data_IF_975311107840
#
_entry.id   IF_975311107840
#
_cell.length_a   1.000
_cell.length_b   1.000
_cell.length_c   1.000
_cell.angle_alpha   90.00
_cell.angle_beta   90.00
_cell.angle_gamma   90.00
#
_symmetry.space_group_name_H-M   'P 1'
#
loop_
_entity.id
_entity.type
_entity.pdbx_description
1 polymer ?
#
# COMPACT_ATOMS: atom_id res chain seq x y z
N UNK A 1 -22.51 -37.32 -32.10
CA UNK A 1 -22.74 -35.98 -32.71
C UNK A 1 -24.02 -35.18 -31.74
N UNK A 2 -23.74 -34.56 -30.79
CA UNK A 2 -24.60 -33.86 -30.46
C UNK A 2 -24.67 -32.82 -29.30
N UNK A 3 -24.66 -31.83 -29.87
CA UNK A 3 -24.49 -30.20 -30.11
C UNK A 3 -24.44 -29.63 -28.72
N UNK A 4 -23.26 -29.53 -27.82
CA UNK A 4 -23.04 -28.43 -26.84
C UNK A 4 -23.49 -27.28 -26.75
N UNK A 5 -24.87 -26.74 -25.98
CA UNK A 5 -25.57 -25.86 -25.96
C UNK A 5 -24.42 -24.96 -24.79
N UNK A 6 -24.05 -23.91 -25.43
CA UNK A 6 -23.63 -22.73 -24.80
C UNK A 6 -24.33 -22.26 -23.63
N UNK A 7 -23.05 -22.05 -22.57
CA UNK A 7 -23.61 -21.58 -21.20
C UNK A 7 -23.55 -20.05 -21.30
N UNK A 8 -24.65 -19.74 -20.34
CA UNK A 8 -25.00 -18.18 -20.27
C UNK A 8 -24.06 -17.47 -20.10
N UNK A 9 -22.66 -17.34 -20.06
CA UNK A 9 -21.53 -16.47 -20.28
C UNK A 9 -20.92 -16.00 -21.36
N UNK A 10 -21.13 -14.55 -21.27
CA UNK A 10 -21.11 -14.03 -22.69
C UNK A 10 -19.47 -13.76 -22.53
N UNK A 11 -18.33 -15.33 -23.76
CA UNK A 11 -17.07 -15.01 -23.74
C UNK A 11 -16.82 -13.25 -23.65
N UNK A 12 -15.27 -13.31 -23.00
CA UNK A 12 -14.98 -11.59 -22.52
C UNK A 12 -15.15 -10.81 -23.56
N UNK A 13 -15.23 -9.50 -23.66
CA UNK A 13 -15.37 -8.81 -24.95
C UNK A 13 -14.12 -8.38 -24.81
N UNK A 14 -13.53 -8.04 -26.27
CA UNK A 14 -12.14 -7.84 -26.68
C UNK A 14 -11.63 -6.87 -25.56
N UNK A 15 -10.63 -7.30 -25.72
CA UNK A 15 -10.00 -6.13 -24.68
C UNK A 15 -9.90 -4.69 -24.90
N UNK A 16 -11.00 -3.80 -24.18
CA UNK A 16 -11.10 -2.17 -24.54
C UNK A 16 -9.88 -1.96 -23.14
N UNK A 17 -8.98 -1.15 -23.67
CA UNK A 17 -8.38 -0.87 -22.93
C UNK A 17 -8.50 0.45 -21.81
N UNK A 18 -9.42 0.66 -22.45
CA UNK A 18 -10.28 1.88 -21.35
C UNK A 18 -10.76 1.32 -20.44
N UNK A 19 -11.05 0.18 -20.12
CA UNK A 19 -11.84 -0.22 -18.98
C UNK A 19 -10.63 -0.47 -17.81
N UNK A 20 -10.81 -0.29 -16.72
CA UNK A 20 -9.56 -1.05 -15.91
C UNK A 20 -9.67 -2.45 -15.42
N UNK A 21 -10.15 -3.48 -15.86
CA UNK A 21 -10.28 -4.76 -16.64
C UNK A 21 -9.12 -5.15 -17.34
N UNK A 22 -9.64 -4.74 -18.86
CA UNK A 22 -8.62 -4.08 -19.86
C UNK A 22 -7.37 -4.39 -19.34
N UNK A 23 -7.08 -2.99 -18.97
CA UNK A 23 -5.94 -2.72 -18.34
C UNK A 23 -4.91 -3.56 -17.11
N UNK A 24 -5.49 -4.45 -16.54
CA UNK A 24 -5.22 -5.45 -15.96
C UNK A 24 -5.60 -6.73 -16.34
N UNK A 25 -5.08 -7.13 -17.18
CA UNK A 25 -5.55 -8.67 -18.13
C UNK A 25 -4.85 -9.69 -17.29
N UNK A 26 -4.03 -9.60 -16.87
CA UNK A 26 -3.26 -10.10 -15.86
C UNK A 26 -3.59 -10.66 -14.92
N UNK A 27 -5.22 -9.98 -14.08
CA UNK A 27 -5.97 -10.50 -13.51
C UNK A 27 -6.98 -11.28 -13.72
N UNK A 28 -7.79 -12.24 -13.07
CA UNK A 28 -9.00 -12.40 -13.05
C UNK A 28 -10.28 -11.52 -13.36
N UNK A 29 -10.94 -10.90 -14.33
CA UNK A 29 -11.88 -10.37 -14.07
C UNK A 29 -13.05 -10.46 -13.52
N UNK A 30 -13.39 -9.66 -12.59
CA UNK A 30 -14.99 -9.87 -11.62
C UNK A 30 -16.22 -10.12 -12.59
N UNK A 31 -16.67 -10.98 -11.88
CA UNK A 31 -17.77 -11.35 -13.14
C UNK A 31 -19.51 -9.97 -12.97
N UNK A 32 -19.69 -9.07 -13.84
CA UNK A 32 -20.50 -8.35 -13.84
C UNK A 32 -22.07 -8.63 -13.59
N UNK A 33 -22.49 -8.22 -12.85
CA UNK A 33 -23.73 -8.49 -12.44
C UNK A 33 -24.76 -7.68 -14.01
N UNK A 34 -24.99 -8.75 -14.68
CA UNK A 34 -25.76 -8.29 -16.09
C UNK A 34 -26.95 -7.41 -15.49
N UNK A 35 -27.22 -5.95 -15.78
CA UNK A 35 -28.56 -5.64 -15.46
C UNK A 35 -29.39 -4.83 -16.55
N UNK A 36 -30.22 -6.01 -16.41
CA UNK A 36 -31.19 -5.81 -17.45
C UNK A 36 -32.00 -4.26 -17.47
N UNK A 37 -31.51 -3.14 -17.97
CA UNK A 37 -32.17 -2.40 -17.96
C UNK A 37 -33.97 -2.15 -18.62
N UNK A 38 -34.55 -2.52 -17.97
CA UNK A 38 -36.35 -2.74 -17.85
C UNK A 38 -36.47 -1.50 -17.46
N UNK A 39 -36.81 -0.36 -18.40
CA UNK A 39 -37.50 0.87 -18.31
C UNK A 39 -38.55 0.21 -17.64
N UNK A 40 -38.36 1.17 -16.49
CA UNK A 40 -39.53 0.51 -15.14
C UNK A 40 -41.03 1.71 -16.15
N UNK A 41 -41.77 1.21 -15.93
CA UNK A 41 -43.38 1.83 -16.10
C UNK A 41 -43.43 3.05 -15.24
N UNK A 42 -44.01 4.08 -15.57
CA UNK A 42 -44.56 5.30 -14.56
C UNK A 42 -45.53 4.79 -13.51
N UNK A 43 -45.86 3.85 -13.53
CA UNK A 43 -46.56 3.22 -12.59
C UNK A 43 -45.48 2.62 -11.27
N UNK A 44 -44.63 1.65 -11.97
CA UNK A 44 -43.84 1.16 -10.84
C UNK A 44 -42.28 2.41 -10.55
N UNK A 45 -42.22 3.77 -11.43
CA UNK A 45 -41.56 4.30 -10.77
C UNK A 45 -42.47 4.94 -9.83
N UNK A 46 -43.62 5.35 -9.74
CA UNK A 46 -44.59 5.90 -9.00
C UNK A 46 -44.56 4.60 -7.49
N UNK A 47 -44.63 3.51 -7.37
CA UNK A 47 -44.92 2.70 -6.51
C UNK A 47 -43.80 2.44 -5.90
N UNK A 48 -42.12 3.12 -6.28
CA UNK A 48 -40.70 2.72 -5.87
C UNK A 48 -40.60 3.99 -5.04
N UNK A 49 -41.32 5.10 -5.59
CA UNK A 49 -41.08 6.75 -4.93
C UNK A 49 -41.55 6.51 -3.04
N UNK A 50 -43.28 5.91 -3.35
CA UNK A 50 -43.92 5.51 -2.25
C UNK A 50 -42.89 4.81 -1.04
N UNK A 51 -42.37 3.68 -1.63
CA UNK A 51 -41.80 2.96 -1.00
C UNK A 51 -40.58 3.62 -0.53
N UNK A 52 -39.72 4.71 -1.19
CA UNK A 52 -39.01 5.46 -0.64
C UNK A 52 -38.71 6.46 0.32
N UNK A 53 -40.45 7.02 0.54
CA UNK A 53 -40.72 7.65 0.98
C UNK A 53 -41.23 6.73 2.63
N UNK A 54 -41.65 5.58 2.32
CA UNK A 54 -41.80 4.76 3.77
C UNK A 54 -40.91 3.84 4.49
N UNK A 55 -39.66 4.15 3.61
CA UNK A 55 -38.55 3.48 4.00
C UNK A 55 -37.58 4.61 4.59
N UNK A 56 -37.51 5.70 4.22
CA UNK A 56 -37.33 6.90 4.82
C UNK A 56 -37.73 7.07 6.25
N UNK A 57 -39.44 7.19 6.24
CA UNK A 57 -39.93 7.66 7.53
C UNK A 57 -39.52 6.27 8.61
N UNK A 58 -39.58 5.05 8.19
CA UNK A 58 -39.04 3.89 8.88
C UNK A 58 -37.64 4.08 9.26
N UNK A 59 -36.29 4.61 8.25
CA UNK A 59 -35.31 4.90 8.88
C UNK A 59 -35.37 5.98 9.76
N UNK A 60 -35.81 6.77 9.29
CA UNK A 60 -36.07 8.10 10.91
C UNK A 60 -36.43 8.02 12.41
N UNK A 61 -37.36 6.55 12.09
CA UNK A 61 -38.16 6.44 13.20
C UNK A 61 -37.15 5.43 14.25
N UNK A 62 -36.66 5.11 13.53
CA UNK A 62 -35.55 3.88 13.78
C UNK A 62 -34.53 4.82 14.33
N UNK A 63 -33.81 5.70 14.10
CA UNK A 63 -32.80 6.62 13.98
C UNK A 63 -33.27 7.01 15.61
N UNK A 64 -34.71 7.94 16.11
CA UNK A 64 -34.96 7.97 17.03
C UNK A 64 -35.36 7.46 17.99
N UNK A 65 -35.90 5.86 17.45
CA UNK A 65 -35.32 5.10 18.80
C UNK A 65 -34.18 4.19 19.10
N UNK A 66 -33.01 4.87 18.15
CA UNK A 66 -31.91 4.82 18.86
C UNK A 66 -31.57 5.50 19.62
N UNK A 67 -31.62 6.73 19.11
CA UNK A 67 -30.98 7.81 20.10
C UNK A 67 -31.13 7.63 21.34
N UNK A 68 -33.16 7.39 21.94
CA UNK A 68 -33.34 7.32 22.87
C UNK A 68 -32.96 5.92 23.66
N UNK A 69 -32.59 5.11 23.13
CA UNK A 69 -31.68 3.38 23.51
C UNK A 69 -30.06 3.88 24.23
N UNK A 70 -29.23 4.67 22.95
CA UNK A 70 -28.26 5.25 23.29
C UNK A 70 -28.30 6.06 24.83
N UNK A 71 -28.81 7.25 24.64
CA UNK A 71 -29.35 7.60 25.90
C UNK A 71 -29.87 7.49 27.11
N UNK A 72 -29.91 6.20 27.14
CA UNK A 72 -30.50 5.24 28.19
C UNK A 72 -29.30 4.60 28.96
N UNK A 73 -28.44 3.94 27.24
CA UNK A 73 -27.41 3.54 27.88
C UNK A 73 -26.31 4.43 28.36
N UNK A 74 -26.05 5.84 27.76
CA UNK A 74 -24.94 6.27 28.43
C UNK A 74 -25.91 6.70 30.17
N UNK A 75 -26.77 6.81 30.39
CA UNK A 75 -27.08 7.00 31.65
C UNK A 75 -27.00 6.38 32.91
N UNK A 76 -27.23 4.59 32.42
CA UNK A 76 -27.04 3.01 32.78
C UNK A 76 -24.97 3.05 33.36
N UNK A 77 -24.08 4.11 32.16
CA UNK A 77 -23.25 4.03 32.44
C UNK A 77 -22.52 4.72 33.19
N UNK A 78 -23.33 5.94 33.22
CA UNK A 78 -22.96 7.16 34.06
C UNK A 78 -23.08 6.40 35.85
N UNK A 79 -24.33 5.89 35.73
CA UNK A 79 -24.35 5.07 37.15
C UNK A 79 -23.84 3.82 37.57
N UNK A 80 -23.47 3.23 36.36
CA UNK A 80 -22.45 2.24 37.10
C UNK A 80 -20.81 2.86 37.28
N UNK A 81 -20.60 3.81 36.62
CA UNK A 81 -18.98 4.89 36.69
C UNK A 81 -19.34 5.36 38.30
N UNK A 82 -20.40 5.56 38.51
CA UNK A 82 -20.56 6.38 40.17
C UNK A 82 -20.64 5.06 41.49
N UNK A 83 -20.98 3.80 40.70
CA UNK A 83 -21.32 3.02 41.69
C UNK A 83 -19.68 2.36 41.92
N UNK A 84 -18.76 2.40 41.01
CA UNK A 84 -17.67 1.89 40.76
C UNK A 84 -16.05 2.71 40.93
N UNK A 85 -16.58 3.77 41.38
CA UNK A 85 -16.01 4.89 41.82
C UNK A 85 -15.09 5.19 40.26
N UNK A 86 -14.84 4.71 38.88
CA UNK A 86 -14.51 5.22 37.91
C UNK A 86 -15.14 5.98 37.01
N UNK A 87 -14.24 6.20 36.13
CA UNK A 87 -14.24 7.59 35.33
C UNK A 87 -15.15 6.88 34.15
N UNK A 88 -16.61 7.49 33.23
CA UNK A 88 -16.90 6.88 32.42
C UNK A 88 -16.72 6.69 31.28
N UNK A 89 -15.41 7.50 30.81
CA UNK A 89 -14.77 7.45 29.85
C UNK A 89 -13.68 5.70 29.68
N UNK A 90 -13.53 5.52 30.70
CA UNK A 90 -12.83 4.14 31.44
C UNK A 90 -13.95 2.93 31.46
N UNK A 91 -15.06 2.74 31.20
CA UNK A 91 -16.18 2.04 31.15
C UNK A 91 -16.18 2.32 29.65
N UNK A 92 -16.42 3.07 28.78
CA UNK A 92 -17.09 3.28 27.47
C UNK A 92 -15.68 2.35 26.99
N UNK A 93 -14.30 2.70 27.27
CA UNK A 93 -13.23 2.02 26.73
C UNK A 93 -13.56 0.14 26.98
N UNK A 94 -14.03 -0.07 27.85
CA UNK A 94 -13.89 -1.37 28.14
C UNK A 94 -15.20 -2.13 26.60
N UNK A 95 -16.29 -1.19 26.92
CA UNK A 95 -17.31 -1.79 26.47
C UNK A 95 -17.17 -1.11 24.80
N UNK A 96 -15.64 -0.76 23.67
CA UNK A 96 -15.44 -0.20 22.41
C UNK A 96 -14.16 -1.56 22.19
N UNK A 97 -13.67 -2.15 23.15
CA UNK A 97 -12.81 -2.83 22.86
C UNK A 97 -13.46 -4.40 22.15
N UNK A 98 -14.42 -4.28 21.68
CA UNK A 98 -14.94 -5.18 20.79
C UNK A 98 -15.11 -5.17 19.08
N UNK A 99 -14.24 -4.49 18.76
CA UNK A 99 -13.55 -4.49 17.19
C UNK A 99 -13.12 -6.03 17.19
N UNK A 100 -13.75 -7.24 17.34
CA UNK A 100 -13.42 -8.56 17.03
C UNK A 100 -12.98 -8.75 15.88
N UNK A 101 -11.95 -8.72 14.84
CA UNK A 101 -11.25 -8.82 13.42
C UNK A 101 -12.45 -10.63 13.29
N UNK A 102 -13.56 -10.62 12.48
CA UNK A 102 -14.72 -11.45 12.81
C UNK A 102 -13.76 -12.15 11.61
N UNK A 103 -13.32 -13.39 12.04
CA UNK A 103 -12.64 -14.49 11.14
C UNK A 103 -13.51 -14.78 10.10
N UNK A 104 -13.34 -14.53 8.73
CA UNK A 104 -14.26 -14.80 7.67
C UNK A 104 -14.40 -16.40 7.52
N UNK A 105 -15.85 -16.65 8.10
CA UNK A 105 -16.28 -17.93 8.19
C UNK A 105 -16.03 -18.98 6.91
N UNK A 106 -15.58 -19.81 7.49
CA UNK A 106 -15.28 -20.96 6.29
C UNK A 106 -16.00 -21.99 5.86
N UNK A 107 -16.38 -22.05 4.08
CA UNK A 107 -17.22 -22.51 3.32
C UNK A 107 -17.58 -23.70 4.27
N UNK A 108 -18.78 -23.95 4.63
CA UNK A 108 -19.82 -25.04 4.87
C UNK A 108 -19.73 -25.62 3.59
N UNK A 109 -20.15 -27.19 3.67
CA UNK A 109 -20.97 -27.87 2.91
C UNK A 109 -22.37 -27.29 2.02
N UNK A 110 -23.02 -27.01 3.26
CA UNK A 110 -24.45 -26.68 3.02
C UNK A 110 -24.38 -25.78 1.66
N UNK A 111 -23.98 -24.71 2.17
CA UNK A 111 -23.45 -23.27 1.24
C UNK A 111 -23.06 -23.28 0.43
N UNK A 112 -22.20 -24.22 0.15
CA UNK A 112 -21.38 -24.68 -1.43
C UNK A 112 -22.74 -25.81 -2.25
N UNK A 113 -23.35 -26.63 -1.53
CA UNK A 113 -24.61 -26.99 -2.19
C UNK A 113 -25.35 -26.25 -2.75
N UNK A 114 -25.77 -25.45 -1.65
CA UNK A 114 -26.34 -23.96 -2.17
C UNK A 114 -26.14 -22.68 -3.42
N UNK A 115 -24.71 -23.03 -3.62
CA UNK A 115 -24.14 -22.33 -4.22
C UNK A 115 -24.33 -22.86 -5.41
N UNK A 116 -23.93 -24.00 -6.06
CA UNK A 116 -23.98 -25.11 -7.32
C UNK A 116 -25.49 -24.95 -7.66
N UNK A 117 -26.24 -25.39 -6.97
CA UNK A 117 -27.99 -25.38 -7.15
C UNK A 117 -28.18 -24.25 -7.25
N UNK A 118 -28.06 -22.90 -6.92
CA UNK A 118 -28.34 -21.86 -7.38
C UNK A 118 -28.14 -21.29 -8.57
N UNK A 119 -26.68 -21.58 -9.09
CA UNK A 119 -25.98 -21.77 -10.53
C UNK A 119 -26.87 -22.40 -11.39
N UNK A 120 -26.80 -23.54 -11.27
CA UNK A 120 -27.77 -24.34 -11.71
C UNK A 120 -29.11 -23.88 -12.36
N UNK A 121 -29.91 -23.86 -11.03
CA UNK A 121 -31.41 -23.24 -11.43
C UNK A 121 -31.85 -22.33 -11.90
N UNK A 122 -30.77 -20.79 -11.52
CA UNK A 122 -31.05 -19.54 -11.76
C UNK A 122 -30.10 -19.16 -13.42
N UNK A 123 -29.26 -20.21 -13.42
CA UNK A 123 -28.34 -20.34 -14.84
C UNK A 123 -29.72 -20.50 -16.00
N UNK A 124 -30.87 -20.84 -15.90
CA UNK A 124 -31.94 -20.79 -16.85
C UNK A 124 -33.15 -19.66 -16.69
N UNK A 125 -33.06 -19.13 -15.62
CA UNK A 125 -33.77 -17.51 -15.42
C UNK A 125 -33.40 -16.25 -15.58
N UNK A 126 -34.06 -15.55 -16.49
CA UNK A 126 -34.34 -14.21 -16.65
C UNK A 126 -33.76 -13.89 -15.26
N UNK A 127 -33.26 -12.30 -15.45
CA UNK A 127 -32.91 -11.21 -14.30
C UNK A 127 -33.88 -10.86 -14.10
N UNK A 128 -34.64 -11.41 -12.52
CA UNK A 128 -35.31 -10.78 -11.83
C UNK A 128 -36.06 -12.24 -11.07
N UNK A 129 -36.28 -12.96 -11.63
CA UNK A 129 -36.95 -13.97 -11.26
C UNK A 129 -36.00 -15.07 -10.36
N UNK A 130 -35.16 -14.63 -10.13
CA UNK A 130 -34.36 -15.73 -9.24
C UNK A 130 -34.79 -16.36 -8.25
N UNK A 131 -34.64 -17.53 -7.75
CA UNK A 131 -35.41 -18.25 -6.80
C UNK A 131 -34.90 -17.62 -5.53
N UNK A 132 -35.90 -18.22 -4.81
CA UNK A 132 -35.31 -16.90 -3.40
C UNK A 132 -35.00 -18.12 -2.61
N UNK A 133 -33.59 -17.76 -1.59
CA UNK A 133 -33.04 -18.44 -1.03
C UNK A 133 -33.70 -19.79 -0.14
N UNK A 134 -34.76 -19.49 0.46
CA UNK A 134 -35.23 -20.26 1.20
C UNK A 134 -36.22 -21.84 0.59
N UNK A 135 -36.39 -21.71 -1.18
CA UNK A 135 -36.68 -22.34 -2.03
C UNK A 135 -35.51 -22.90 -2.36
N UNK A 136 -34.51 -22.49 -2.66
CA UNK A 136 -33.25 -22.79 -3.00
C UNK A 136 -32.75 -24.35 -1.98
N UNK A 137 -32.70 -24.12 -0.53
CA UNK A 137 -32.55 -24.86 0.04
C UNK A 137 -33.72 -26.21 0.19
N UNK A 138 -34.84 -26.43 -0.14
CA UNK A 138 -36.05 -27.11 -0.35
C UNK A 138 -35.43 -28.19 -1.26
N UNK A 139 -35.04 -27.35 -2.45
CA UNK A 139 -34.64 -27.76 -4.26
C UNK A 139 -33.18 -28.68 -3.79
N UNK A 140 -32.45 -28.20 -2.95
CA UNK A 140 -31.27 -29.18 -2.56
C UNK A 140 -31.35 -30.25 -1.43
N UNK A 141 -32.01 -29.75 -0.28
CA UNK A 141 -32.75 -30.95 -0.13
C UNK A 141 -33.67 -32.26 -0.36
N UNK A 142 -34.57 -31.63 -1.71
CA UNK A 142 -34.82 -32.77 -2.79
C UNK A 142 -34.31 -33.54 -3.41
N UNK A 143 -33.43 -32.81 -3.75
CA UNK A 143 -32.06 -33.58 -5.03
C UNK A 143 -31.52 -34.37 -4.21
N UNK A 144 -31.36 -36.14 -4.92
CA UNK A 144 -30.65 -36.78 -4.20
C UNK A 144 -29.68 -36.40 -4.52
N UNK A 145 -28.90 -36.04 -5.67
CA UNK A 145 -27.66 -36.01 -6.50
C UNK A 145 -27.02 -35.44 -5.43
N UNK A 146 -27.46 -34.52 -4.80
CA UNK A 146 -27.20 -33.56 -3.50
C UNK A 146 -26.94 -34.20 -2.11
N UNK A 147 -27.67 -35.20 -1.77
CA UNK A 147 -27.89 -35.87 -0.68
C UNK A 147 -26.77 -36.99 -0.80
N UNK A 148 -26.62 -37.60 -1.84
CA UNK A 148 -25.56 -38.58 -1.79
C UNK A 148 -24.00 -38.22 -2.80
N UNK A 149 -23.77 -37.39 -2.12
CA UNK A 149 -22.40 -37.07 -3.00
C UNK A 149 -20.89 -37.60 -2.36
N UNK A 150 -20.19 -38.00 -3.54
CA UNK A 150 -18.88 -38.58 -2.99
C UNK A 150 -18.13 -37.50 -2.52
N UNK A 151 -17.39 -38.13 -0.94
CA UNK A 151 -16.33 -36.74 -0.69
C UNK A 151 -15.62 -36.00 -1.36
N UNK A 152 -14.93 -36.57 -2.72
CA UNK A 152 -14.20 -35.82 -3.67
C UNK A 152 -15.27 -34.88 -4.43
N UNK A 153 -16.65 -34.97 -4.33
CA UNK A 153 -17.52 -33.95 -5.26
C UNK A 153 -17.76 -32.83 -3.97
N UNK A 154 -18.06 -33.48 -2.55
CA UNK A 154 -17.81 -31.95 -1.66
C UNK A 154 -16.62 -31.18 -1.51
N UNK A 155 -15.88 -31.55 -1.90
CA UNK A 155 -14.37 -30.97 -1.99
C UNK A 155 -14.35 -30.24 -3.05
N UNK A 156 -15.17 -30.79 -4.47
CA UNK A 156 -14.76 -29.65 -5.01
C UNK A 156 -15.78 -28.60 -5.33
N UNK A 157 -16.99 -28.85 -4.67
CA UNK A 157 -17.58 -27.58 -4.96
C UNK A 157 -17.25 -26.22 -3.26
N UNK A 158 -16.41 -27.21 -2.56
CA UNK A 158 -16.11 -25.93 -1.70
C UNK A 158 -15.04 -25.29 -1.98
N UNK A 159 -14.04 -25.86 -2.72
CA UNK A 159 -13.13 -25.01 -4.16
C UNK A 159 -13.68 -24.23 -4.40
N UNK A 160 -14.86 -24.58 -5.93
CA UNK A 160 -15.17 -23.97 -6.79
C UNK A 160 -15.92 -22.34 -5.98
N UNK A 161 -16.37 -22.65 -4.69
CA UNK A 161 -16.49 -21.33 -4.00
C UNK A 161 -15.24 -20.53 -3.35
N UNK A 162 -14.32 -21.39 -2.57
CA UNK A 162 -13.23 -20.88 -2.28
C UNK A 162 -12.68 -20.05 -3.51
N UNK A 163 -12.46 -20.37 -4.66
CA UNK A 163 -12.06 -19.74 -5.85
C UNK A 163 -13.08 -18.30 -6.63
N UNK A 164 -14.40 -18.35 -6.36
CA UNK A 164 -14.96 -17.44 -6.57
C UNK A 164 -14.71 -16.17 -5.34
N UNK A 165 -14.57 -16.92 -3.94
CA UNK A 165 -14.20 -15.58 -2.88
C UNK A 165 -13.21 -15.26 -2.77
N UNK A 166 -11.96 -15.32 -3.72
CA UNK A 166 -10.97 -15.38 -3.90
C UNK A 166 -10.86 -14.44 -5.20
N UNK A 167 -11.47 -15.01 -6.28
CA UNK A 167 -11.40 -14.23 -7.26
C UNK A 167 -12.58 -12.35 -7.31
N UNK A 168 -13.34 -12.57 -6.00
CA UNK A 168 -14.02 -11.15 -5.51
C UNK A 168 -13.23 -10.55 -4.67
N UNK A 169 -11.96 -11.28 -4.11
CA UNK A 169 -11.49 -10.51 -3.41
C UNK A 169 -10.25 -10.27 -4.12
N UNK A 170 -9.42 -10.22 -5.28
CA UNK A 170 -8.33 -10.27 -5.68
C UNK A 170 -8.49 -9.92 -7.66
N UNK A 171 -9.50 -10.79 -7.67
CA UNK A 171 -10.22 -9.77 -9.26
C UNK A 171 -10.14 -8.43 -9.83
N UNK A 172 -10.12 -8.06 -11.06
CA UNK A 172 -10.07 -6.94 -11.54
C UNK A 172 -11.84 -6.40 -11.55
N UNK A 173 -11.50 -4.92 -11.04
CA UNK A 173 -13.22 -4.79 -11.65
C UNK A 173 -13.53 -4.37 -12.57
N UNK A 174 -14.42 -5.05 -13.19
CA UNK A 174 -14.88 -4.96 -14.73
C UNK A 174 -15.11 -3.47 -15.45
N UNK A 175 -15.48 -2.74 -14.22
CA UNK A 175 -15.82 -0.66 -15.16
C UNK A 175 -14.97 0.11 -13.91
N UNK A 176 -14.81 0.90 -14.81
CA UNK A 176 -13.92 2.14 -13.92
C UNK A 176 -15.07 3.04 -13.01
N UNK A 177 -16.31 2.51 -13.09
CA UNK A 177 -16.96 3.35 -12.34
C UNK A 177 -17.26 2.08 -10.77
N UNK A 178 -17.29 0.87 -11.60
CA UNK A 178 -17.11 0.13 -10.38
C UNK A 178 -16.05 -0.30 -9.45
N UNK A 179 -14.43 -0.03 -10.15
CA UNK A 179 -13.37 0.12 -9.38
C UNK A 179 -13.47 1.18 -8.28
N UNK A 180 -14.00 2.67 -8.71
CA UNK A 180 -14.12 3.92 -8.23
C UNK A 180 -15.33 3.76 -6.80
N UNK A 181 -15.81 2.61 -7.12
CA UNK A 181 -16.65 2.44 -5.72
C UNK A 181 -16.38 1.26 -4.61
N UNK A 182 -15.41 0.80 -5.24
CA UNK A 182 -14.62 -0.66 -4.57
C UNK A 182 -13.25 0.61 -3.84
N UNK A 183 -13.05 1.43 -3.93
CA UNK A 183 -11.86 2.40 -3.90
C UNK A 183 -12.22 2.90 -2.65
N UNK A 184 -13.75 3.77 -2.86
CA UNK A 184 -14.80 4.94 -1.99
C UNK A 184 -14.65 3.88 -0.71
N UNK A 185 -15.55 2.45 -0.75
CA UNK A 185 -15.47 1.38 0.40
C UNK A 185 -14.55 0.90 1.22
N UNK A 186 -13.47 0.49 0.33
CA UNK A 186 -11.98 0.31 1.28
C UNK A 186 -11.68 1.74 1.88
N UNK A 187 -11.48 2.96 1.30
CA UNK A 187 -11.22 3.99 2.06
C UNK A 187 -11.61 4.19 3.51
N UNK A 188 -13.20 4.07 3.46
CA UNK A 188 -14.13 4.06 4.21
C UNK A 188 -13.97 3.16 5.43
N UNK A 189 -13.42 1.87 5.33
CA UNK A 189 -13.27 0.98 5.88
C UNK A 189 -11.98 1.20 6.31
N UNK A 190 -11.02 1.39 5.86
CA UNK A 190 -9.05 1.91 6.77
C UNK A 190 -9.42 3.42 7.09
N UNK A 191 -10.39 3.99 6.73
CA UNK A 191 -10.29 5.13 7.80
C UNK A 191 -10.81 4.53 9.47
N UNK A 192 -11.86 3.89 9.08
CA UNK A 192 -12.57 3.67 11.15
C UNK A 192 -11.10 2.69 11.71
N UNK A 193 -10.37 1.92 10.85
CA UNK A 193 -9.14 1.16 11.39
C UNK A 193 -8.21 1.91 11.76
N UNK A 194 -8.11 3.23 10.90
CA UNK A 194 -6.61 3.88 11.60
C UNK A 194 -7.06 5.21 12.77
N UNK A 195 -8.24 5.08 12.43
CA UNK A 195 -8.68 5.70 13.66
C UNK A 195 -9.18 5.14 14.88
N UNK A 196 -9.87 4.14 14.48
CA UNK A 196 -9.93 2.87 15.62
C UNK A 196 -8.06 2.73 16.71
N UNK A 197 -7.07 2.67 15.44
CA UNK A 197 -5.82 1.76 16.05
C UNK A 197 -5.02 3.47 16.99
N UNK A 198 -5.51 4.65 15.99
CA UNK A 198 -5.23 5.96 17.12
C UNK A 198 -5.73 6.33 18.78
N UNK A 199 -6.89 5.55 18.19
CA UNK A 199 -7.55 5.78 19.94
C UNK A 199 -6.98 4.65 21.09
N UNK A 200 -6.78 3.57 20.23
CA UNK A 200 -6.35 2.58 21.06
C UNK A 200 -4.43 2.28 21.47
N UNK A 201 -4.04 2.95 20.71
CA UNK A 201 -2.39 3.00 20.85
C UNK A 201 -1.89 4.16 20.67
N UNK A 202 -2.82 5.48 20.39
CA UNK A 202 -2.40 6.51 20.21
C UNK A 202 -0.58 6.65 18.68
N UNK A 203 -1.20 5.88 18.26
CA UNK A 203 -0.26 5.81 17.06
C UNK A 203 -0.90 7.28 16.26
N UNK A 204 0.54 7.41 15.65
CA UNK A 204 0.37 8.32 14.61
C UNK A 204 0.32 7.85 13.08
N UNK A 205 -0.64 7.96 12.20
CA UNK A 205 -0.65 7.64 11.08
C UNK A 205 -0.85 8.57 9.74
N UNK A 206 -0.31 8.57 8.71
CA UNK A 206 -0.92 8.67 7.86
C UNK A 206 -1.01 8.17 6.24
N UNK A 207 -1.88 8.35 5.65
CA UNK A 207 -1.95 7.53 4.55
C UNK A 207 -2.54 8.09 3.69
N UNK A 208 -2.08 8.26 1.78
CA UNK A 208 -2.11 8.96 0.82
C UNK A 208 -2.45 7.70 -0.26
N UNK A 209 -3.53 8.09 -0.66
CA UNK A 209 -4.06 7.10 -1.94
C UNK A 209 -4.20 8.13 -3.00
N UNK A 210 -3.85 7.39 -4.62
CA UNK A 210 -4.33 8.21 -5.79
C UNK A 210 -4.31 6.97 -6.80
N UNK A 211 -5.35 7.37 -7.93
CA UNK A 211 -5.09 6.53 -9.29
C UNK A 211 -3.56 5.90 -9.63
N UNK A 212 -3.86 5.08 -10.30
CA UNK A 212 -2.55 4.99 -11.06
C UNK A 212 -2.78 5.19 -12.96
N UNK A 213 -3.66 5.83 -13.37
CA UNK A 213 -3.92 5.85 -14.25
C UNK A 213 -5.12 6.98 -14.43
N UNK A 214 -5.00 7.71 -15.55
CA UNK A 214 -5.93 9.06 -16.01
C UNK A 214 -7.44 8.61 -16.10
N UNK A 215 -7.49 7.22 -16.59
CA UNK A 215 -8.76 6.97 -17.16
C UNK A 215 -9.24 6.40 -15.86
N UNK A 216 -9.06 6.07 -14.63
CA UNK A 216 -9.65 5.87 -13.11
C UNK A 216 -10.43 7.23 -12.89
N UNK A 217 -11.82 6.55 -12.64
CA UNK A 217 -12.41 7.86 -12.06
C UNK A 217 -12.88 8.50 -10.35
N UNK A 218 -11.80 7.85 -9.69
CA UNK A 218 -11.61 7.75 -8.51
C UNK A 218 -10.88 8.68 -8.51
N UNK A 219 -10.82 10.16 -6.85
CA UNK A 219 -10.15 11.07 -7.02
C UNK A 219 -8.70 10.21 -5.55
N UNK A 220 -7.73 10.76 -6.06
CA UNK A 220 -6.58 11.19 -4.73
C UNK A 220 -7.35 11.35 -3.50
N UNK A 221 -7.06 10.75 -2.52
CA UNK A 221 -7.32 11.18 -0.78
C UNK A 221 -6.18 10.67 0.16
N UNK A 222 -6.50 11.31 1.07
CA UNK A 222 -5.88 10.77 2.73
C UNK A 222 -6.29 10.92 3.95
N UNK A 223 -5.79 9.98 4.47
CA UNK A 223 -5.93 9.66 5.88
C UNK A 223 -5.34 10.05 6.44
N UNK A 224 -5.47 10.36 7.74
CA UNK A 224 -4.60 10.55 9.13
C UNK A 224 -5.52 10.96 10.43
N UNK A 225 -4.54 9.99 11.48
CA UNK A 225 -5.01 10.26 12.70
C UNK A 225 -4.78 11.44 13.01
N UNK A 226 -5.70 12.18 13.99
CA UNK A 226 -5.53 13.82 14.92
C UNK A 226 -4.64 13.90 15.04
N UNK A 227 -2.98 13.42 15.92
CA UNK A 227 -1.90 13.36 16.22
C UNK A 227 -0.75 13.72 15.10
N UNK A 228 -1.50 13.00 13.88
CA UNK A 228 -0.51 13.44 12.94
C UNK A 228 -1.42 14.40 11.56
N UNK A 229 -1.85 14.96 12.14
CA UNK A 229 -2.56 16.22 11.24
C UNK A 229 -1.74 17.37 10.61
N UNK A 230 -1.14 17.93 11.11
CA UNK A 230 0.12 18.82 11.20
C UNK A 230 1.05 18.48 10.61
N UNK A 231 1.42 17.14 10.25
CA UNK A 231 2.83 16.44 10.20
C UNK A 231 2.91 16.76 8.67
N UNK A 232 2.42 16.91 7.97
CA UNK A 232 2.62 16.90 6.35
C UNK A 232 3.12 18.39 5.90
N UNK A 233 2.78 19.54 6.59
CA UNK A 233 2.55 21.03 7.13
C UNK A 233 4.29 21.75 7.56
N UNK A 234 4.16 20.77 9.40
CA UNK A 234 5.17 21.08 9.70
C UNK A 234 6.26 20.53 9.33
N UNK A 235 6.91 19.10 9.16
CA UNK A 235 7.69 18.33 8.91
C UNK A 235 8.07 18.38 7.38
N UNK A 236 6.83 18.53 6.06
CA UNK A 236 7.49 18.78 4.71
C UNK A 236 7.44 20.05 3.91
N UNK A 237 6.44 20.84 4.51
CA UNK A 237 6.23 22.19 4.02
C UNK A 237 5.21 21.71 3.01
N UNK A 238 4.72 20.86 2.70
CA UNK A 238 3.44 20.58 1.99
C UNK A 238 2.06 20.21 2.77
N UNK A 239 1.09 20.59 1.94
CA UNK A 239 -0.13 20.48 2.35
C UNK A 239 -0.72 19.14 2.20
N UNK A 240 -1.03 18.19 2.48
CA UNK A 240 -2.14 16.68 2.91
C UNK A 240 -2.14 16.27 1.02
N UNK A 241 -2.96 17.68 0.51
CA UNK A 241 -3.23 17.61 -0.58
C UNK A 241 -2.68 17.56 -1.95
N UNK A 242 -1.21 18.52 -1.73
CA UNK A 242 -0.38 18.61 -2.38
C UNK A 242 0.12 17.27 -2.05
N UNK A 243 0.95 16.64 -1.70
CA UNK A 243 1.25 15.30 -1.13
C UNK A 243 0.30 14.38 -2.16
N UNK A 244 -0.85 14.14 -2.03
CA UNK A 244 -1.84 13.15 -2.39
C UNK A 244 -1.73 13.26 -4.31
N UNK A 245 -1.66 14.71 -4.63
CA UNK A 245 -1.70 15.21 -6.00
C UNK A 245 -0.31 14.92 -6.94
N UNK A 246 0.67 14.91 -5.75
CA UNK A 246 1.77 14.57 -6.11
C UNK A 246 2.24 13.34 -6.14
N UNK A 247 1.92 12.51 -5.78
CA UNK A 247 1.62 10.90 -5.84
C UNK A 247 0.88 10.12 -6.54
N UNK A 248 -0.41 10.91 -7.28
CA UNK A 248 -1.00 10.85 -8.61
C UNK A 248 -0.27 10.93 -9.80
N UNK A 249 0.27 12.46 -9.42
CA UNK A 249 0.87 13.08 -10.55
C UNK A 249 2.10 12.11 -11.28
N UNK A 250 2.84 11.42 -9.93
CA UNK A 250 4.01 10.62 -10.41
C UNK A 250 3.57 8.99 -10.53
N UNK A 251 2.23 8.55 -10.08
CA UNK A 251 1.62 7.34 -10.79
C UNK A 251 1.35 7.37 -11.78
N UNK A 252 0.39 8.05 -12.68
CA UNK A 252 0.19 8.73 -13.82
C UNK A 252 1.02 8.80 -14.46
N UNK A 253 2.16 9.26 -14.50
CA UNK A 253 3.20 9.70 -15.38
C UNK A 253 3.94 8.14 -15.93
N UNK A 254 4.17 7.27 -14.66
CA UNK A 254 4.57 6.08 -14.68
C UNK A 254 3.50 4.52 -16.08
N UNK A 255 1.97 5.58 -15.19
CA UNK A 255 1.42 4.90 -16.43
C UNK A 255 1.76 4.51 -17.98
N UNK A 256 1.69 6.54 -18.10
CA UNK A 256 1.82 6.85 -19.44
C UNK A 256 3.71 6.24 -20.22
N UNK A 257 4.19 5.36 -19.68
CA UNK A 257 5.34 5.05 -20.12
C UNK A 257 6.32 6.03 -19.95
N UNK A 258 6.31 7.19 -19.37
CA UNK A 258 7.15 8.08 -19.01
C UNK A 258 8.00 7.60 -17.70
N UNK A 259 8.62 6.43 -17.97
CA UNK A 259 10.09 6.21 -17.66
C UNK A 259 11.68 6.93 -18.72
N UNK A 260 12.35 7.77 -17.72
CA UNK A 260 13.82 7.02 -18.11
C UNK A 260 13.75 5.54 -18.66
N UNK A 261 14.10 5.23 -19.49
CA UNK A 261 14.19 3.75 -20.14
C UNK A 261 15.02 3.11 -18.85
N UNK A 262 14.59 1.83 -18.22
CA UNK A 262 15.46 1.18 -16.74
C UNK A 262 16.38 0.84 -17.39
N UNK A 263 17.54 1.23 -17.97
CA UNK A 263 19.08 0.41 -17.56
C UNK A 263 19.17 -0.24 -16.91
N UNK A 264 19.55 -1.54 -16.93
CA UNK A 264 20.24 -2.29 -16.14
C UNK A 264 21.01 -1.52 -14.94
N UNK A 265 21.94 -1.00 -15.30
CA UNK A 265 22.87 -0.04 -14.45
C UNK A 265 21.74 1.14 -13.42
N UNK A 266 20.41 1.72 -13.84
CA UNK A 266 19.84 2.48 -13.10
C UNK A 266 19.04 1.43 -11.92
N UNK A 267 18.65 0.32 -12.43
CA UNK A 267 18.33 -0.41 -11.55
C UNK A 267 18.84 -1.08 -10.47
N UNK A 268 20.11 -1.48 -11.02
CA UNK A 268 21.05 -2.26 -9.86
C UNK A 268 21.81 -0.95 -8.99
N UNK A 269 22.22 0.14 -9.20
CA UNK A 269 22.32 1.49 -8.79
C UNK A 269 21.04 1.52 -7.28
N UNK A 270 19.68 1.82 -7.88
CA UNK A 270 18.58 1.67 -6.83
C UNK A 270 18.84 0.61 -6.11
N UNK A 271 18.92 -0.39 -6.20
CA UNK A 271 18.50 -1.76 -5.14
C UNK A 271 19.98 -1.90 -4.50
N UNK A 272 21.00 -1.28 -4.91
CA UNK A 272 22.32 -1.03 -4.04
C UNK A 272 21.91 0.40 -3.17
N UNK A 273 21.18 1.39 -3.31
CA UNK A 273 20.84 2.44 -2.53
C UNK A 273 20.11 1.68 -1.69
N UNK A 274 18.64 1.15 -2.06
CA UNK A 274 17.70 0.88 -1.20
C UNK A 274 18.11 -0.32 -0.13
N UNK A 275 18.79 -1.27 -0.18
CA UNK A 275 19.80 -2.05 0.15
C UNK A 275 20.72 -1.56 1.65
N UNK A 276 21.34 -0.79 1.05
CA UNK A 276 22.52 -0.02 1.79
C UNK A 276 21.63 1.40 2.63
N UNK A 277 20.87 1.92 2.60
CA UNK A 277 20.07 2.82 2.66
C UNK A 277 18.78 1.59 3.98
N UNK A 278 17.91 0.82 3.85
CA UNK A 278 17.45 0.34 4.81
C UNK A 278 18.26 -0.24 6.04
N UNK A 279 19.40 -0.75 5.32
CA UNK A 279 20.51 -1.44 6.43
C UNK A 279 21.12 -0.55 7.40
N UNK A 280 21.08 1.12 6.81
CA UNK A 280 21.68 1.81 8.29
C UNK A 280 20.88 2.14 8.88
N UNK A 281 19.19 2.34 8.45
CA UNK A 281 18.16 2.71 9.25
C UNK A 281 17.85 1.48 10.35
N UNK A 282 17.89 0.43 10.00
CA UNK A 282 17.52 -0.81 10.74
C UNK A 282 18.42 -1.18 11.64
N UNK A 283 20.11 -0.65 11.29
CA UNK A 283 21.08 -1.37 11.98
C UNK A 283 21.35 -0.20 13.06
N UNK A 284 20.55 1.21 13.11
CA UNK A 284 20.77 2.38 13.79
C UNK A 284 22.48 2.80 13.29
N UNK A 285 22.97 2.20 11.90
CA UNK A 285 24.71 2.69 11.79
C UNK A 285 24.86 3.45 10.79
N UNK A 286 24.91 5.04 10.48
CA UNK A 286 25.17 5.53 9.58
C UNK A 286 26.30 5.18 8.47
N UNK A 287 27.42 4.72 8.92
CA UNK A 287 28.51 3.60 8.57
C UNK A 287 28.39 2.01 8.21
N UNK A 288 26.50 1.76 8.13
CA UNK A 288 26.78 0.66 7.92
C UNK A 288 26.31 0.41 6.26
N UNK A 289 27.23 -1.25 5.94
CA UNK A 289 27.33 -1.06 4.02
C UNK A 289 27.88 -2.54 4.31
N UNK A 290 26.80 -2.82 3.64
CA UNK A 290 26.02 -4.24 2.32
C UNK A 290 27.81 -4.68 2.14
N UNK A 291 27.99 -6.02 2.67
CA UNK A 291 29.01 -6.82 2.15
C UNK A 291 28.48 -8.41 1.84
N UNK A 292 28.73 -8.42 0.43
CA UNK A 292 28.03 -9.89 -0.33
C UNK A 292 29.14 -10.73 0.11
N UNK A 293 30.38 -10.44 0.35
CA UNK A 293 31.70 -11.93 0.25
C UNK A 293 31.60 -11.90 1.67
N UNK A 294 31.60 -11.27 2.64
CA UNK A 294 31.81 -11.60 3.99
C UNK A 294 29.89 -11.44 4.78
N UNK A 295 28.91 -11.86 4.18
CA UNK A 295 27.82 -11.18 4.87
C UNK A 295 27.52 -11.85 5.85
N UNK A 296 27.30 -12.89 6.29
CA UNK A 296 27.23 -13.57 7.78
C UNK A 296 27.86 -13.02 9.28
N UNK A 297 29.58 -12.74 8.70
CA UNK A 297 30.38 -12.07 9.80
C UNK A 297 30.28 -10.59 10.06
N UNK A 298 30.41 -9.90 8.23
CA UNK A 298 30.40 -8.23 9.19
C UNK A 298 29.06 -7.97 8.46
N UNK A 299 27.81 -8.22 7.98
CA UNK A 299 26.61 -8.10 8.35
C UNK A 299 25.71 -8.32 9.39
N UNK A 300 25.28 -9.84 9.47
CA UNK A 300 24.41 -10.92 10.25
C UNK A 300 25.31 -10.57 11.62
N UNK A 301 25.80 -11.01 11.85
CA UNK A 301 26.74 -10.89 13.22
C UNK A 301 27.11 -9.55 13.82
N UNK A 302 27.67 -8.30 13.09
CA UNK A 302 27.77 -7.34 13.25
C UNK A 302 26.71 -6.44 13.47
N UNK A 303 25.84 -6.36 13.19
CA UNK A 303 24.42 -5.52 12.96
C UNK A 303 23.31 -6.18 13.79
N UNK A 304 23.39 -7.31 13.84
CA UNK A 304 22.35 -8.15 14.29
C UNK A 304 21.11 -8.45 13.15
N UNK A 305 21.23 -7.86 12.10
CA UNK A 305 20.11 -7.91 10.74
C UNK A 305 20.85 -8.63 10.16
N UNK A 306 19.17 -9.10 9.54
CA UNK A 306 19.42 -10.53 8.61
C UNK A 306 18.45 -9.79 7.01
N UNK A 307 18.76 -10.08 5.91
CA UNK A 307 17.88 -9.37 4.89
C UNK A 307 16.60 -10.47 4.54
N UNK A 308 15.86 -10.47 4.62
CA UNK A 308 14.63 -11.66 4.11
C UNK A 308 14.33 -11.28 3.06
N UNK A 309 13.80 -12.81 2.41
CA UNK A 309 12.58 -12.42 0.97
C UNK A 309 13.81 -12.23 -0.23
N UNK A 310 15.11 -12.03 -0.41
CA UNK A 310 15.81 -11.85 -1.38
C UNK A 310 15.06 -13.17 -2.77
N UNK A 311 15.08 -12.48 -4.20
CA UNK A 311 13.92 -13.00 -4.73
C UNK A 311 14.81 -13.61 -5.87
N UNK A 312 16.16 -13.62 -5.98
CA UNK A 312 17.36 -14.09 -7.04
C UNK A 312 17.82 -15.40 -6.43
N UNK A 313 18.31 -16.01 -7.32
CA UNK A 313 18.49 -17.74 -6.61
C UNK A 313 19.61 -17.85 -5.83
N UNK A 314 20.62 -16.87 -6.50
CA UNK A 314 21.94 -16.89 -5.43
C UNK A 314 22.13 -15.56 -4.99
N UNK A 315 22.68 -15.33 -3.61
CA UNK A 315 22.74 -14.31 -2.98
C UNK A 315 24.19 -13.40 -2.77
N UNK A 316 24.03 -12.31 -4.03
CA UNK A 316 24.91 -12.06 -4.64
C UNK A 316 24.72 -10.26 -4.80
N UNK A 317 25.80 -9.71 -5.40
CA UNK A 317 25.89 -7.98 -5.04
C UNK A 317 25.01 -7.49 -6.44
N UNK A 318 23.66 -6.68 -6.74
CA UNK A 318 23.28 -6.74 -7.54
C UNK A 318 23.41 -6.06 -8.67
N UNK A 319 24.78 -5.57 -8.87
CA UNK A 319 26.02 -5.50 -10.05
C UNK A 319 26.04 -6.71 -11.00
N UNK A 320 26.18 -8.19 -9.87
CA UNK A 320 26.77 -9.02 -10.44
C UNK A 320 25.53 -9.83 -11.11
N UNK A 321 24.33 -9.20 -11.18
CA UNK A 321 22.95 -9.66 -11.89
C UNK A 321 23.10 -8.78 -13.37
N UNK A 322 23.09 -9.50 -14.41
CA UNK A 322 22.91 -9.38 -15.72
C UNK A 322 21.58 -9.38 -15.92
N UNK A 323 20.54 -9.89 -15.72
CA UNK A 323 19.79 -10.40 -16.38
C UNK A 323 18.70 -8.99 -15.83
N UNK A 324 18.01 -8.60 -16.80
CA UNK A 324 16.82 -7.26 -16.54
C UNK A 324 16.12 -7.45 -15.68
N UNK A 325 15.00 -8.75 -15.96
CA UNK A 325 14.33 -9.20 -15.33
C UNK A 325 14.17 -9.25 -13.93
N UNK A 326 15.31 -10.39 -13.95
CA UNK A 326 16.04 -10.53 -12.42
C UNK A 326 16.26 -9.34 -11.46
N UNK A 327 17.05 -8.39 -11.89
CA UNK A 327 17.46 -6.88 -11.20
C UNK A 327 15.62 -6.54 -11.17
N UNK A 328 14.77 -6.22 -12.07
CA UNK A 328 13.80 -5.69 -11.90
C UNK A 328 12.51 -6.56 -10.69
N UNK A 329 12.76 -7.87 -10.53
CA UNK A 329 11.86 -8.69 -9.48
C UNK A 329 12.42 -8.28 -8.60
N UNK A 330 13.76 -8.26 -7.94
CA UNK A 330 14.46 -8.05 -7.01
C UNK A 330 13.69 -6.34 -6.27
N UNK A 331 13.82 -5.37 -7.33
CA UNK A 331 13.57 -3.94 -7.08
C UNK A 331 12.91 -3.71 -6.53
N UNK A 332 11.49 -4.41 -7.25
CA UNK A 332 10.09 -3.97 -7.02
C UNK A 332 9.62 -4.88 -5.29
N UNK A 333 10.88 -5.78 -5.25
CA UNK A 333 10.38 -6.83 -3.86
C UNK A 333 11.41 -6.11 -2.76
N UNK A 334 12.33 -5.09 -3.14
CA UNK A 334 12.49 -4.03 -2.09
C UNK A 334 11.44 -3.18 -1.86
N UNK A 335 11.19 -2.70 -3.33
CA UNK A 335 10.41 -1.17 -2.87
C UNK A 335 9.02 -1.66 -2.23
N UNK A 336 8.79 -2.67 -2.17
CA UNK A 336 7.08 -3.47 -1.84
C UNK A 336 7.58 -3.86 0.03
N UNK A 337 8.51 -3.96 0.21
CA UNK A 337 9.36 -4.21 1.14
C UNK A 337 9.51 -6.09 1.97
N UNK A 338 8.85 -6.66 0.34
CA UNK A 338 8.68 -7.92 0.71
C UNK A 338 10.19 -8.51 0.43
N UNK A 339 11.17 -8.11 0.50
CA UNK A 339 12.64 -8.11 0.12
C UNK A 339 13.14 -7.00 1.52
N UNK A 340 13.54 -7.23 2.94
CA UNK A 340 13.65 -6.17 3.80
C UNK A 340 14.57 -6.68 5.14
N UNK A 341 15.58 -5.62 5.57
CA UNK A 341 16.47 -5.64 6.69
C UNK A 341 15.63 -6.36 7.87
N UNK A 342 15.23 -7.90 8.77
CA UNK A 342 15.03 -7.48 10.29
C UNK A 342 15.80 -7.97 11.08
N UNK A 343 15.66 -7.55 12.24
CA UNK A 343 16.70 -7.37 13.18
C UNK A 343 16.49 -8.77 13.88
N UNK A 344 17.41 -9.63 13.81
CA UNK A 344 17.29 -10.53 14.94
C UNK A 344 17.44 -10.56 16.21
N UNK A 345 16.52 -11.65 16.85
CA UNK A 345 16.89 -11.59 18.38
C UNK A 345 17.91 -12.32 18.49
N UNK A 346 18.74 -12.37 20.16
CA UNK A 346 19.89 -12.60 20.88
C UNK A 346 19.57 -14.29 20.15
N UNK A 347 18.36 -15.20 21.01
CA UNK A 347 18.14 -16.27 20.23
C UNK A 347 18.86 -16.80 18.55
N UNK A 348 17.84 -15.77 17.61
CA UNK A 348 18.41 -16.19 16.32
C UNK A 348 19.83 -15.85 15.78
N UNK A 349 20.88 -15.24 16.60
CA UNK A 349 22.20 -14.47 16.34
C UNK A 349 22.84 -15.85 16.89
N UNK A 350 23.00 -16.32 18.33
CA UNK A 350 23.28 -17.42 18.31
C UNK A 350 23.09 -18.52 17.51
N UNK A 351 22.08 -18.98 17.13
CA UNK A 351 21.68 -20.31 16.19
C UNK A 351 22.65 -20.10 14.98
N UNK A 352 22.36 -18.74 14.48
CA UNK A 352 23.20 -18.59 13.07
C UNK A 352 24.79 -18.52 13.41
N UNK A 353 25.49 -18.14 14.46
CA UNK A 353 26.70 -18.48 15.30
C UNK A 353 26.61 -19.86 15.03
N UNK A 354 25.88 -20.70 15.99
CA UNK A 354 26.37 -22.18 15.61
C UNK A 354 26.44 -22.97 14.44
N UNK A 355 25.18 -22.38 13.29
CA UNK A 355 25.26 -22.73 11.83
C UNK A 355 26.33 -22.07 10.97
N UNK A 356 26.98 -20.87 10.87
CA UNK A 356 28.02 -20.46 10.92
C UNK A 356 29.50 -21.32 11.19
N UNK A 357 29.07 -21.90 12.09
CA UNK A 357 30.75 -22.74 13.12
C UNK A 357 30.33 -24.02 12.47
N UNK A 358 29.13 -24.71 12.17
CA UNK A 358 29.51 -25.77 11.80
C UNK A 358 29.37 -25.92 10.32
N UNK A 359 29.02 -25.13 9.72
CA UNK A 359 29.23 -24.76 8.22
C UNK A 359 31.08 -24.57 8.05
N UNK A 360 31.63 -24.13 8.53
CA UNK A 360 33.20 -23.46 8.72
C UNK A 360 33.67 -25.12 9.18
N UNK A 361 33.15 -25.99 10.14
CA UNK A 361 33.84 -26.83 10.66
C UNK A 361 33.20 -28.46 9.51
N UNK A 362 32.63 -28.17 8.72
CA UNK A 362 32.23 -28.93 7.32
C UNK A 362 32.84 -28.53 6.44
N UNK A 363 33.98 -27.53 6.44
CA UNK A 363 34.59 -27.19 5.53
C UNK A 363 34.05 -25.98 4.43
N UNK A 364 33.29 -25.45 4.53
CA UNK A 364 32.39 -24.38 4.10
C UNK A 364 32.91 -23.17 4.13
N UNK A 365 33.96 -22.36 3.41
CA UNK A 365 34.66 -21.12 3.01
C UNK A 365 33.47 -20.37 3.53
N UNK A 366 32.95 -19.85 4.89
CA UNK A 366 32.34 -18.72 5.23
C UNK A 366 32.79 -17.72 4.82
N UNK A 367 32.91 -16.66 3.79
CA UNK A 367 33.64 -15.57 3.08
C UNK A 367 35.22 -15.53 2.86
N UNK A 368 35.72 -14.68 2.06
CA UNK A 368 36.68 -14.60 1.31
C UNK A 368 37.81 -13.79 2.65
N UNK A 369 38.55 -14.65 3.18
CA UNK A 369 39.48 -14.32 4.14
C UNK A 369 40.97 -13.20 3.39
N UNK A 370 41.32 -12.13 4.06
CA UNK A 370 42.17 -11.10 3.20
C UNK A 370 43.22 -11.50 3.56
N UNK A 371 43.60 -11.12 2.21
CA UNK A 371 45.16 -12.14 1.83
C UNK A 371 45.93 -10.94 3.19
N UNK A 372 46.71 -11.41 3.20
CA UNK A 372 47.96 -10.91 3.97
C UNK A 372 48.68 -10.17 3.19
N UNK A 373 48.86 -8.77 3.96
CA UNK A 373 49.60 -7.54 3.18
C UNK A 373 50.98 -8.24 3.25
N UNK A 374 51.69 -7.88 1.97
CA UNK A 374 52.93 -8.40 1.40
C UNK A 374 54.22 -7.25 2.29
N UNK A 375 53.37 -5.98 3.28
CA UNK A 375 54.45 -5.34 4.66
C UNK A 375 54.29 -6.12 5.77
N UNK A 376 53.15 -7.23 6.05
CA UNK A 376 53.01 -7.93 7.47
C UNK A 376 54.52 -8.22 7.87
N UNK A 377 54.99 -7.34 8.95
CA UNK A 377 56.34 -8.19 9.75
C UNK A 377 57.27 -7.31 8.83
N UNK A 378 57.33 -6.14 8.14
CA UNK A 378 58.42 -5.61 7.20
C UNK A 378 58.73 -4.15 8.75
N UNK A 379 59.68 -3.93 9.28
CA UNK A 379 60.59 -3.02 10.09
C UNK A 379 60.61 -1.83 8.90
N UNK A 380 59.39 -0.84 9.04
CA UNK A 380 60.32 0.42 8.01
C UNK A 380 61.12 1.05 8.97
N UNK A 381 61.86 1.73 8.18
CA UNK A 381 62.81 2.56 8.33
C UNK A 381 62.66 3.82 9.29
N UNK A 382 63.27 3.81 10.77
CA UNK A 382 62.91 5.70 11.39
C UNK A 382 64.15 6.34 10.17
N UNK A 383 63.17 7.06 9.57
CA UNK A 383 64.04 8.52 9.38
C UNK A 383 64.71 9.19 10.18
N UNK A 384 65.93 9.22 10.31
CA UNK A 384 66.73 9.49 11.66
C UNK A 384 66.75 11.37 10.99
N UNK A 385 66.80 11.97 12.15
CA UNK A 385 66.31 13.93 12.00
C UNK A 385 67.52 14.40 11.04
N UNK A 386 67.39 15.51 10.49
CA UNK A 386 68.76 15.94 9.63
C UNK A 386 69.22 16.99 11.31
N UNK A 387 70.73 16.48 11.25
CA UNK A 387 71.95 17.31 12.50
C UNK A 387 72.11 18.74 11.51
N UNK A 388 72.49 19.61 12.10
CA UNK A 388 72.84 20.52 11.86
C UNK A 388 74.48 20.53 10.92
N UNK A 389 75.20 20.79 9.72
CA UNK A 389 76.48 20.77 9.49
C UNK A 389 76.90 21.37 8.35
N UNK A 390 77.04 23.12 8.03
CA UNK A 390 77.98 23.86 7.02
C UNK A 390 78.62 22.83 6.26
N UNK A 391 78.55 23.12 4.54
CA UNK A 391 79.09 23.09 3.33
C UNK A 391 79.04 23.26 2.34
N UNK A 392 79.59 23.49 1.49
CA UNK A 392 78.94 23.94 0.34
C UNK A 392 79.57 22.57 -0.98
N UNK A 393 78.57 23.19 -1.93
CA UNK A 393 78.91 22.86 -3.51
C UNK A 393 78.52 21.36 -3.72
N UNK A 394 77.91 21.56 -5.38
CA UNK A 394 77.87 21.60 -6.45
C UNK A 394 77.08 19.76 -6.69
N UNK A 395 76.05 20.24 -7.28
CA UNK A 395 75.47 18.46 -8.39
C UNK A 395 74.27 18.25 -7.72
N UNK A 396 72.68 18.83 -8.68
CA UNK A 396 71.66 17.74 -8.48
C UNK A 396 71.75 16.54 -9.23
N UNK A 397 70.50 16.05 -7.91
CA UNK A 397 69.64 15.08 -8.47
C UNK A 397 67.72 15.53 -8.29
N UNK A 398 67.50 14.51 -8.65
CA UNK A 398 66.04 15.07 -9.51
C UNK A 398 64.55 15.01 -8.45
N UNK A 399 63.69 15.73 -8.49
CA UNK A 399 62.14 16.39 -8.10
C UNK A 399 61.51 15.41 -7.51
N UNK A 400 61.28 15.13 -6.46
CA UNK A 400 60.38 14.39 -5.40
C UNK A 400 58.94 15.39 -5.64
N UNK A 401 57.90 15.12 -6.24
CA UNK A 401 56.55 15.75 -6.61
C UNK A 401 55.82 15.73 -5.28
N UNK A 402 55.53 16.81 -4.17
CA UNK A 402 54.78 16.75 -3.25
C UNK A 402 53.17 17.57 -3.76
N UNK A 403 52.28 16.46 -3.76
CA UNK A 403 50.75 16.88 -3.37
C UNK A 403 50.73 17.69 -2.58
N UNK A 404 50.51 19.03 -2.95
CA UNK A 404 49.82 19.94 -2.36
C UNK A 404 48.64 20.11 -2.16
N UNK A 405 47.79 19.81 -1.36
CA UNK A 405 46.46 20.12 -0.60
C UNK A 405 46.48 21.15 -0.78
N UNK A 406 45.06 21.99 -0.82
CA UNK A 406 44.98 23.49 -0.46
C UNK A 406 43.13 23.19 -0.68
N UNK A 407 41.89 23.02 0.51
CA UNK A 407 41.94 24.28 1.38
C UNK A 407 40.63 25.01 0.34
N UNK A 408 39.05 24.41 0.77
CA UNK A 408 38.41 25.45 0.47
C UNK A 408 38.56 26.76 0.61
N UNK A 409 37.60 28.04 -0.18
CA UNK A 409 36.79 28.80 0.83
C UNK A 409 35.51 28.93 0.30
N UNK A 410 34.80 29.27 1.29
CA UNK A 410 33.38 29.71 1.61
C UNK A 410 33.68 31.47 1.85
N UNK A 411 32.44 32.39 1.20
CA UNK A 411 31.91 33.80 0.98
C UNK A 411 32.95 34.86 1.37
N UNK A 412 32.63 35.71 0.45
CA UNK A 412 32.10 37.21 0.86
C UNK A 412 31.96 38.32 -0.04
N UNK A 413 30.47 38.88 0.03
CA UNK A 413 30.27 40.03 -0.59
C UNK A 413 31.22 40.91 -1.47
N UNK A 414 30.80 41.47 -2.24
CA UNK A 414 29.89 42.69 -1.98
C UNK A 414 29.70 43.42 -4.06
N UNK A 415 28.23 44.03 -4.02
CA UNK A 415 27.95 45.40 -5.35
C UNK A 415 28.85 46.17 -5.95
N UNK A 416 28.72 46.41 -7.26
CA UNK A 416 27.99 47.45 -7.40
C UNK A 416 26.56 47.95 -8.71
N UNK A 417 25.81 47.72 -9.16
CA UNK A 417 25.19 49.34 -9.43
C UNK A 417 24.67 49.39 -10.80
N UNK A 418 23.73 48.95 -11.67
CA UNK A 418 22.05 49.58 -12.26
C UNK A 418 22.83 50.29 -13.38
N UNK A 419 22.07 50.43 -14.31
CA UNK A 419 20.82 50.59 -15.00
C UNK A 419 20.55 51.27 -16.13
N UNK A 420 18.95 51.33 -17.50
CA UNK A 420 17.89 51.06 -17.05
C UNK A 420 17.12 50.14 -18.29
N UNK A 421 15.59 50.50 -17.67
CA UNK A 421 14.59 49.56 -18.64
C UNK A 421 14.14 50.07 -20.01
N UNK A 422 13.68 49.28 -20.29
CA UNK A 422 12.29 49.41 -21.41
C UNK A 422 11.31 47.82 -21.52
N UNK A 423 10.21 48.81 -21.12
CA UNK A 423 8.88 47.87 -20.92
C UNK A 423 7.76 47.49 -22.05
N UNK A 424 7.34 46.57 -22.20
CA UNK A 424 6.59 45.69 -23.02
C UNK A 424 5.52 45.10 -22.25
N UNK A 425 4.27 45.21 -21.90
CA UNK A 425 2.77 44.60 -21.62
C UNK A 425 2.15 43.98 -22.21
N UNK A 426 1.59 42.29 -22.08
CA UNK A 426 0.06 41.70 -22.81
C UNK A 426 0.49 40.79 -22.10
N UNK A 427 -0.68 40.66 -20.82
CA UNK A 427 -2.28 40.22 -20.82
C UNK A 427 -2.62 39.07 -20.53
N UNK A 428 -2.99 38.50 -19.60
CA UNK A 428 -3.78 37.48 -19.38
C UNK A 428 -5.34 37.71 -19.23
N UNK A 429 -5.82 36.34 -19.90
CA UNK A 429 -7.16 36.56 -19.97
C UNK A 429 -8.07 36.72 -19.20
N UNK A 430 -9.44 37.31 -19.08
CA UNK A 430 -10.21 37.59 -17.84
C UNK A 430 -11.28 36.68 -17.24
N UNK A 431 -11.02 36.70 -16.17
CA UNK A 431 -12.46 36.05 -14.86
C UNK A 431 -13.52 36.42 -15.40
N UNK A 432 -14.37 35.76 -15.36
CA UNK A 432 -15.79 35.88 -15.50
C UNK A 432 -16.31 35.77 -13.75
N UNK A 433 -17.82 36.80 -13.93
CA UNK A 433 -18.27 36.67 -12.68
C UNK A 433 -19.35 36.05 -12.08
N UNK A 434 -19.14 36.08 -11.03
CA UNK A 434 -20.10 35.77 -9.48
C UNK A 434 -21.37 36.01 -9.84
N UNK A 435 -22.58 35.56 -9.97
CA UNK A 435 -23.83 36.17 -9.71
C UNK A 435 -24.75 35.60 -8.57
N UNK A 436 -24.65 37.00 -7.71
CA UNK A 436 -24.94 37.53 -6.85
C UNK A 436 -25.92 36.42 -6.22
N UNK A 437 -25.63 36.86 -4.51
CA UNK A 437 -26.56 36.70 -3.24
C UNK A 437 -27.80 37.43 -3.29
N UNK A 438 -28.29 36.81 -2.95
CA UNK A 438 -30.04 37.60 -3.16
C UNK A 438 -30.23 37.24 -1.19
N UNK A 439 -30.76 38.72 -0.90
CA UNK A 439 -30.53 39.23 0.41
C UNK A 439 -31.65 39.30 1.07
N UNK A 440 -32.51 38.25 1.29
CA UNK A 440 -33.96 38.28 2.34
C UNK A 440 -34.01 39.05 3.26
N UNK A 441 -33.82 40.43 3.30
CA UNK A 441 -34.16 41.74 4.51
C UNK A 441 -35.69 41.55 5.17
N UNK A 442 -36.29 40.75 6.18
CA UNK A 442 -37.12 40.98 7.01
C UNK A 442 -37.85 42.83 7.37
N UNK A 443 -38.93 42.50 7.77
CA UNK A 443 -39.81 43.34 8.46
C UNK A 443 -40.34 44.68 7.80
N UNK A 444 -41.46 44.64 7.09
CA UNK A 444 -42.27 45.99 8.26
C UNK A 444 -43.79 45.48 8.41
N UNK A 445 -44.51 45.88 10.10
CA UNK A 445 -45.67 45.43 10.28
C UNK A 445 -46.15 47.12 10.25
N UNK A 446 -47.74 47.34 9.43
CA UNK A 446 -48.37 48.07 10.60
C UNK A 446 -49.60 47.79 9.46
N UNK A 447 -50.38 47.61 9.71
CA UNK A 447 -52.58 48.09 9.71
C UNK A 447 -52.96 48.52 8.41
N UNK A 448 -54.30 47.32 8.24
CA UNK A 448 -55.47 47.85 8.74
C UNK A 448 -56.65 46.70 8.97
#
# INVERSE_FOLDING_TARGET
MASRSSSPYVVPAEEDPSTHAGRNSSQPQQQTRVLTKNTLSQAQKATRSLRQISDHAKAEELAKALDVLLSRHRTELEDFAKAHNTKLEYIQKLTSQSSHYKQKRAVTIQNAKLHAKSLEVNGDLELGDRIKVKELRQLVHDDPTYQNLTAEEEERMKQDVLELREQRKTGARPTNKSAAQDYRAQMTQMNNEISALSDRTGAAVVAFFSRSNLEDTFEPNWICSPNAANFSQEAMSYGMWDIARLLEQWACAKAKGSRTVDTLSTMQKECSAIINGTLKTVSQSRQALMNYANYDTKVVERYQTKLMGWTYREFKSPFDIHTIDDVRTLLEALQCGRCCWVRMTRSDINHHKDDVSKRIAAGEKVGKARQPRSDKGVKRPRKKAPGTGEGEDDGAPPAKKQKRGKAVPETRATTTKKAPKKSKKSQLPPTRPTSNEFVESDADVDSA
#
